data_IF_138216690245
#
_entry.id   IF_138216690245
#
_cell.length_a   1.000
_cell.length_b   1.000
_cell.length_c   1.000
_cell.angle_alpha   90.00
_cell.angle_beta   90.00
_cell.angle_gamma   90.00
#
_symmetry.space_group_name_H-M   'P 1'
#
loop_
_entity.id
_entity.type
_entity.pdbx_description
1 polymer ?
#
# COMPACT_ATOMS: atom_id res chain seq x y z
N UNK A 1 14.72 1.16 -0.30
CA UNK A 1 13.22 0.88 -0.32
C UNK A 1 13.42 2.76 1.11
N UNK A 2 12.39 3.89 0.84
CA UNK A 2 12.93 4.79 1.67
C UNK A 2 11.06 4.64 2.27
N UNK A 3 11.32 4.94 3.90
CA UNK A 3 10.10 4.93 4.91
C UNK A 3 10.27 6.67 5.19
N UNK A 4 9.54 7.45 4.75
CA UNK A 4 9.63 9.25 5.52
C UNK A 4 9.31 8.58 7.17
N UNK A 5 9.91 8.86 7.33
CA UNK A 5 9.96 9.15 9.20
C UNK A 5 8.25 9.12 9.87
N UNK A 6 7.94 9.73 8.99
CA UNK A 6 5.81 10.13 9.75
C UNK A 6 5.36 8.71 9.22
N UNK A 7 5.86 8.21 8.06
CA UNK A 7 5.00 6.77 7.90
C UNK A 7 5.42 5.57 9.12
N UNK A 8 6.48 5.72 9.66
CA UNK A 8 6.61 4.73 10.94
C UNK A 8 5.71 5.09 12.31
N UNK A 9 5.36 6.27 12.30
CA UNK A 9 4.72 6.44 13.42
C UNK A 9 3.31 6.07 13.31
N UNK A 10 2.89 6.05 11.67
CA UNK A 10 1.78 5.46 11.54
C UNK A 10 1.32 4.20 11.05
N UNK A 11 2.60 3.44 10.78
CA UNK A 11 2.77 2.15 10.78
C UNK A 11 2.57 1.16 11.79
N UNK A 12 2.88 1.79 13.32
CA UNK A 12 3.04 1.54 14.86
C UNK A 12 1.37 1.41 15.20
N UNK A 13 0.96 2.70 14.91
CA UNK A 13 -0.14 2.94 15.24
C UNK A 13 -1.25 1.99 14.74
N UNK A 14 -1.37 1.28 13.49
CA UNK A 14 -2.03 0.19 12.65
C UNK A 14 -1.37 -1.45 12.44
N UNK A 15 -0.72 -1.41 13.38
CA UNK A 15 0.37 -2.79 13.68
C UNK A 15 0.58 -3.27 11.87
N UNK A 16 1.26 -2.36 11.00
CA UNK A 16 1.57 -2.77 9.72
C UNK A 16 3.17 -2.58 9.62
N UNK A 17 3.71 -3.62 9.21
CA UNK A 17 5.32 -3.34 9.29
C UNK A 17 6.11 -2.59 8.16
N UNK A 18 6.89 -2.82 8.22
CA UNK A 18 7.39 -2.12 7.05
C UNK A 18 7.79 -3.16 6.42
N UNK A 19 8.10 -4.81 6.93
CA UNK A 19 8.25 -6.24 6.19
C UNK A 19 6.39 -6.15 5.43
N UNK A 20 5.02 -6.23 5.80
CA UNK A 20 4.58 -6.55 5.31
C UNK A 20 4.47 -5.34 4.12
N UNK A 21 4.61 -3.61 3.93
CA UNK A 21 4.72 -3.63 2.69
C UNK A 21 5.92 -4.06 2.00
N UNK A 22 6.77 -4.36 2.15
CA UNK A 22 7.78 -4.84 1.67
C UNK A 22 7.17 -6.32 1.06
N UNK A 23 6.68 -7.68 1.49
CA UNK A 23 6.07 -8.28 0.73
C UNK A 23 4.56 -8.20 0.04
N UNK A 24 4.10 -6.49 -0.05
CA UNK A 24 3.04 -6.14 -0.73
C UNK A 24 3.58 -5.63 -1.80
N UNK A 25 4.50 -4.84 -1.73
CA UNK A 25 5.57 -3.78 -2.89
C UNK A 25 6.52 -4.96 -3.90
N UNK A 26 6.82 -6.32 -2.96
CA UNK A 26 7.88 -7.46 -4.10
C UNK A 26 6.67 -8.44 -4.65
N UNK A 27 5.47 -8.62 -3.42
CA UNK A 27 4.95 -9.54 -4.16
C UNK A 27 3.79 -9.07 -5.22
N UNK A 28 2.61 -10.26 -5.42
CA UNK A 28 1.15 -9.46 -6.55
C UNK A 28 0.74 -8.24 -5.60
N UNK A 29 1.38 -7.15 -6.72
CA UNK A 29 -0.31 -6.13 -6.49
C UNK A 29 -0.83 -5.49 -7.39
N UNK A 30 -1.35 -4.88 -7.09
CA UNK A 30 -2.41 -4.29 -8.17
C UNK A 30 -2.21 -2.54 -7.65
N UNK A 31 -1.65 -1.66 -9.00
CA UNK A 31 -0.84 -0.50 -8.60
C UNK A 31 -1.61 0.52 -9.46
N UNK A 32 -2.65 1.58 -8.93
CA UNK A 32 -3.34 2.41 -9.29
C UNK A 32 -2.68 3.85 -8.79
N UNK A 33 -2.73 4.74 -9.98
CA UNK A 33 -2.40 6.14 -9.81
C UNK A 33 -4.04 6.73 -9.00
N UNK A 34 -3.08 7.88 -8.11
CA UNK A 34 -4.21 8.79 -7.71
C UNK A 34 -4.79 9.56 -8.68
N UNK A 35 -6.09 10.16 -8.62
CA UNK A 35 -6.60 10.53 -9.23
C UNK A 35 -6.67 11.92 -8.94
N UNK A 36 -6.47 12.22 -7.78
CA UNK A 36 -6.51 13.06 -6.92
C UNK A 36 -4.86 14.07 -6.92
N UNK A 37 -4.10 13.28 -7.47
CA UNK A 37 -2.68 13.48 -7.20
C UNK A 37 -2.25 12.32 -7.88
N UNK A 38 -1.24 12.77 -8.96
CA UNK A 38 -0.42 12.04 -10.14
C UNK A 38 0.47 11.78 -9.35
N UNK A 39 1.45 12.34 -8.19
CA UNK A 39 2.26 11.98 -7.77
C UNK A 39 2.33 11.22 -6.64
N UNK A 40 1.23 10.30 -7.01
CA UNK A 40 0.72 9.43 -5.38
C UNK A 40 0.28 7.88 -5.99
N UNK A 41 0.51 6.82 -5.90
CA UNK A 41 0.30 5.80 -5.90
C UNK A 41 -0.39 4.29 -5.21
N UNK A 42 -1.23 4.00 -5.43
CA UNK A 42 -1.91 3.01 -4.30
C UNK A 42 -1.19 1.71 -4.74
N UNK A 43 -0.78 0.69 -3.74
CA UNK A 43 -0.01 -0.48 -4.14
C UNK A 43 -1.26 -1.24 -3.03
N UNK A 44 -2.64 -2.05 -3.83
CA UNK A 44 -3.21 -2.69 -3.18
C UNK A 44 -2.59 -4.30 -3.77
N UNK A 45 -2.94 -4.67 -2.31
CA UNK A 45 -2.40 -6.44 -2.16
C UNK A 45 -2.76 -7.07 -1.06
N UNK A 46 -2.53 -8.52 -1.00
CA UNK A 46 -3.15 -9.65 0.11
C UNK A 46 -1.79 -9.85 1.21
N UNK A 47 -1.84 -9.42 2.23
CA UNK A 47 -0.64 -9.58 3.06
C UNK A 47 -1.27 -10.21 4.43
N UNK A 48 -0.70 -11.93 4.48
CA UNK A 48 -1.67 -12.08 5.55
C UNK A 48 -2.50 -12.36 5.69
N UNK A 49 -3.97 -12.93 4.73
CA UNK A 49 -4.81 -12.96 3.93
C UNK A 49 -5.61 -11.77 4.27
N UNK A 50 -5.23 -11.06 4.88
CA UNK A 50 -6.31 -9.80 4.47
C UNK A 50 -5.46 -8.45 3.38
N UNK A 51 -6.53 -7.40 3.03
CA UNK A 51 -6.14 -6.71 1.84
C UNK A 51 -5.42 -5.74 2.67
N UNK A 52 -4.49 -4.93 2.12
CA UNK A 52 -3.86 -4.03 2.46
C UNK A 52 -3.81 -3.14 0.55
N UNK A 53 -3.96 -1.27 1.28
CA UNK A 53 -3.50 -0.43 0.26
C UNK A 53 -2.42 0.42 0.80
N UNK A 54 -0.95 0.25 0.04
CA UNK A 54 0.12 1.02 0.51
C UNK A 54 0.07 1.97 -0.66
N UNK A 55 0.39 3.44 0.14
CA UNK A 55 0.26 4.85 -0.88
C UNK A 55 1.71 4.97 -1.19
N UNK A 56 2.27 4.72 -1.98
CA UNK A 56 3.52 5.24 -2.54
C UNK A 56 3.77 6.26 -3.14
N UNK A 57 4.51 6.56 -2.91
CA UNK A 57 5.38 8.45 -4.05
C UNK A 57 5.36 7.84 -5.40
N UNK A 58 5.67 8.81 -6.30
CA UNK A 58 5.63 8.75 -8.08
C UNK A 58 6.98 7.64 -8.21
N UNK A 59 7.68 7.55 -7.04
CA UNK A 59 9.38 6.90 -6.71
C UNK A 59 8.74 5.59 -6.74
N UNK A 60 7.87 5.19 -6.73
CA UNK A 60 7.39 3.68 -6.17
C UNK A 60 8.21 2.67 -5.06
N UNK A 61 9.55 3.60 -4.64
CA UNK A 61 10.18 3.24 -3.70
C UNK A 61 10.17 3.71 -2.36
N UNK A 62 9.67 4.82 -2.17
CA UNK A 62 8.90 5.73 -1.16
C UNK A 62 7.70 5.34 -0.58
N UNK A 63 7.74 5.03 0.75
CA UNK A 63 6.37 4.31 1.27
C UNK A 63 5.87 5.45 2.22
N UNK A 64 4.49 6.11 1.91
CA UNK A 64 4.20 7.28 2.74
C UNK A 64 3.61 6.62 3.45
N UNK A 65 2.04 5.89 3.20
CA UNK A 65 1.30 5.20 4.71
C UNK A 65 1.37 3.95 3.83
N UNK A 66 0.84 3.11 4.50
CA UNK A 66 -0.30 1.90 4.59
C UNK A 66 -1.82 2.48 5.56
N UNK A 67 -2.80 1.44 4.61
CA UNK A 67 -4.30 0.98 5.27
C UNK A 67 -4.59 -0.36 5.42
N UNK A 68 -5.95 -0.57 5.76
CA UNK A 68 -6.88 -1.62 5.00
C UNK A 68 -7.28 -1.27 3.88
N UNK A 69 -7.31 -2.01 2.96
CA UNK A 69 -7.86 -1.58 2.04
C UNK A 69 -9.44 -1.86 2.05
N UNK A 70 -10.36 -0.66 1.76
CA UNK A 70 -11.76 -0.50 1.75
C UNK A 70 -12.31 -1.71 0.97
N UNK A 71 -13.40 -2.13 0.78
CA UNK A 71 -14.33 -3.07 0.24
C UNK A 71 -14.06 -2.35 -1.33
N UNK A 72 -14.44 -1.44 -2.31
CA UNK A 72 -14.00 -1.03 -3.71
C UNK A 72 -12.64 -1.50 -4.00
N UNK A 73 -11.60 -1.40 -2.78
CA UNK A 73 -10.18 -1.70 -3.10
C UNK A 73 -9.97 -3.65 -3.18
N UNK A 74 -10.85 -3.52 -2.38
CA UNK A 74 -10.82 -4.75 -2.64
C UNK A 74 -11.52 -5.99 -3.50
N UNK A 75 -12.78 -5.22 -3.96
CA UNK A 75 -13.82 -5.80 -5.26
C UNK A 75 -12.43 -5.67 -6.26
N UNK A 76 -11.80 -4.73 -6.44
CA UNK A 76 -11.22 -4.71 -7.66
C UNK A 76 -9.82 -5.13 -7.51
N UNK A 77 -9.10 -5.59 -6.63
CA UNK A 77 -8.03 -6.70 -6.24
C UNK A 77 -8.44 -7.79 -7.06
N UNK A 78 -9.66 -8.63 -6.50
CA UNK A 78 -10.48 -9.80 -6.68
C UNK A 78 -10.92 -9.80 -7.98
N UNK A 79 -11.21 -8.89 -8.66
CA UNK A 79 -11.15 -8.77 -10.16
C UNK A 79 -9.82 -8.69 -10.69
N UNK A 80 -8.94 -8.23 -10.42
CA UNK A 80 -7.62 -8.21 -10.56
C UNK A 80 -6.95 -9.68 -10.97
N UNK A 81 -7.26 -10.77 -10.51
CA UNK A 81 -7.14 -12.06 -9.79
C UNK A 81 -7.67 -12.93 -11.04
#
# INVERSE_FOLDING_TARGET
MKFIEHAFERFQERSFTPEMAMKLINGKRLLMCSKSNPNRYFAIGMVDGECWTVVLEKDLYTVVTARRAHKDEEELWKNSR
#
